data_IF_481189643177
#
_entry.id   IF_481189643177
#
_cell.length_a   1.000
_cell.length_b   1.000
_cell.length_c   1.000
_cell.angle_alpha   90.00
_cell.angle_beta   90.00
_cell.angle_gamma   90.00
#
_symmetry.space_group_name_H-M   'P 1'
#
loop_
_entity.id
_entity.type
_entity.pdbx_description
1 polymer ?
#
# COMPACT_ATOMS: atom_id res chain seq x y z
N UNK A 1 -18.34 -14.36 12.24
CA UNK A 1 -17.13 -14.80 11.68
C UNK A 1 -16.51 -16.35 11.89
N UNK A 2 -16.44 -16.97 11.28
CA UNK A 2 -15.22 -17.85 11.31
C UNK A 2 -14.15 -17.98 10.76
N UNK A 3 -13.15 -17.98 11.66
CA UNK A 3 -11.45 -17.80 11.23
C UNK A 3 -10.65 -18.47 12.19
N UNK A 4 -9.83 -19.24 11.58
CA UNK A 4 -8.53 -20.60 12.35
C UNK A 4 -9.36 -21.40 13.60
N UNK A 5 -10.14 -22.43 13.19
CA UNK A 5 -11.25 -23.18 13.92
C UNK A 5 -12.23 -22.27 14.98
N UNK A 6 -11.81 -20.63 15.06
CA UNK A 6 -12.88 -20.43 16.64
C UNK A 6 -13.83 -19.63 15.47
N UNK A 7 -15.21 -18.94 16.55
CA UNK A 7 -16.08 -17.98 15.92
C UNK A 7 -15.89 -16.86 16.56
N UNK A 8 -16.24 -15.28 15.96
CA UNK A 8 -16.24 -14.39 16.42
C UNK A 8 -17.56 -13.72 16.10
N UNK A 9 -17.90 -12.77 16.97
CA UNK A 9 -19.48 -12.10 16.41
C UNK A 9 -18.72 -10.50 16.79
N UNK A 10 -19.50 -9.77 15.96
CA UNK A 10 -19.79 -8.23 15.96
C UNK A 10 -21.02 -7.74 15.57
N UNK A 11 -21.43 -6.87 16.02
CA UNK A 11 -22.68 -5.63 15.96
C UNK A 11 -22.27 -4.72 15.39
N UNK A 12 -22.73 -4.29 13.43
CA UNK A 12 -22.67 -3.12 12.54
C UNK A 12 -22.67 -1.46 13.50
N UNK A 13 -21.92 -0.70 13.27
CA UNK A 13 -22.81 0.81 14.16
C UNK A 13 -23.48 1.45 13.41
N UNK A 14 -23.67 2.47 13.98
CA UNK A 14 -24.98 3.33 13.41
C UNK A 14 -24.10 3.80 11.87
N UNK A 15 -23.01 3.36 11.54
CA UNK A 15 -22.31 4.33 10.16
C UNK A 15 -22.02 2.71 9.26
N UNK A 16 -22.44 1.53 10.19
CA UNK A 16 -22.34 0.29 8.85
C UNK A 16 -20.70 -0.03 9.45
N UNK A 17 -19.82 0.30 9.90
CA UNK A 17 -18.62 -0.15 10.29
C UNK A 17 -18.87 -1.38 11.72
N UNK A 18 -17.76 -2.20 11.37
CA UNK A 18 -18.02 -3.42 12.20
C UNK A 18 -16.24 -3.82 12.46
N UNK A 19 -15.64 -4.22 13.67
CA UNK A 19 -14.47 -4.50 14.10
C UNK A 19 -15.14 -5.79 14.79
N UNK A 20 -13.79 -6.42 14.47
CA UNK A 20 -13.56 -8.13 14.96
C UNK A 20 -12.32 -7.70 15.81
N UNK A 21 -11.71 -7.73 17.29
CA UNK A 21 -10.30 -8.43 17.42
C UNK A 21 -10.41 -9.67 17.31
N UNK A 22 -9.33 -10.34 16.49
CA UNK A 22 -8.67 -11.56 16.56
C UNK A 22 -7.96 -11.39 17.99
N UNK A 23 -7.69 -12.88 18.76
CA UNK A 23 -6.57 -12.97 19.74
C UNK A 23 -5.07 -13.18 18.77
N UNK A 24 -4.15 -13.34 19.47
CA UNK A 24 -2.79 -13.81 18.45
C UNK A 24 -3.22 -14.76 17.72
N UNK A 25 -2.48 -15.14 16.19
CA UNK A 25 -1.98 -16.37 15.96
C UNK A 25 -1.34 -16.49 15.24
N UNK A 26 -1.01 -17.72 14.87
CA UNK A 26 0.54 -18.09 14.69
C UNK A 26 0.84 -17.91 13.22
N UNK A 27 1.75 -17.24 13.02
CA UNK A 27 2.31 -16.90 11.70
C UNK A 27 2.38 -18.00 11.01
N UNK A 28 1.85 -17.79 9.70
CA UNK A 28 2.05 -18.74 8.88
C UNK A 28 0.18 -18.67 7.50
N UNK A 29 -0.05 -19.89 7.10
CA UNK A 29 -1.59 -20.13 6.10
C UNK A 29 -1.26 -20.74 4.97
N UNK A 30 -1.79 -20.66 4.43
CA UNK A 30 -3.26 -20.07 4.04
C UNK A 30 -4.25 -20.23 4.75
N UNK A 31 -4.91 -19.17 5.48
CA UNK A 31 -5.86 -19.62 6.03
C UNK A 31 -6.88 -19.30 4.93
N UNK A 32 -8.48 -19.78 5.74
CA UNK A 32 -9.38 -19.19 4.94
C UNK A 32 -10.75 -18.49 6.64
N UNK A 33 -11.35 -17.15 5.91
CA UNK A 33 -12.31 -16.57 6.55
C UNK A 33 -13.79 -16.56 6.11
N UNK A 34 -14.60 -17.45 6.86
CA UNK A 34 -15.77 -17.10 6.83
C UNK A 34 -16.65 -15.96 7.17
N UNK A 35 -17.47 -15.20 6.57
CA UNK A 35 -17.98 -14.11 7.32
C UNK A 35 -19.48 -14.09 6.89
N UNK A 36 -20.23 -14.28 8.24
CA UNK A 36 -21.93 -14.68 7.84
C UNK A 36 -22.86 -13.79 8.18
N UNK A 37 -23.95 -12.88 7.51
CA UNK A 37 -25.09 -12.28 8.23
C UNK A 37 -26.13 -12.34 6.89
N UNK A 38 -26.44 -11.72 6.56
CA UNK A 38 -27.79 -11.95 5.60
C UNK A 38 -27.12 -12.99 4.38
N UNK A 39 -25.61 -12.88 4.15
CA UNK A 39 -24.82 -13.39 3.09
C UNK A 39 -24.13 -13.94 3.59
N UNK A 40 -23.28 -15.01 3.19
CA UNK A 40 -21.72 -15.64 3.21
C UNK A 40 -20.95 -15.29 2.14
N UNK A 41 -19.76 -14.91 2.97
CA UNK A 41 -18.72 -13.98 2.03
C UNK A 41 -17.76 -15.05 2.82
N UNK A 42 -17.01 -15.66 1.85
CA UNK A 42 -15.58 -16.63 1.96
C UNK A 42 -14.18 -16.05 1.67
N UNK A 43 -13.68 -15.43 2.58
CA UNK A 43 -11.76 -15.09 2.10
C UNK A 43 -11.25 -16.30 2.25
N UNK A 44 -10.46 -16.29 1.10
CA UNK A 44 -9.84 -17.71 0.93
C UNK A 44 -7.80 -16.86 1.03
N UNK A 45 -7.03 -17.93 0.96
CA UNK A 45 -5.54 -17.10 0.92
C UNK A 45 -5.08 -16.32 1.64
N UNK A 46 -5.41 -16.14 3.15
CA UNK A 46 -5.02 -15.05 3.93
C UNK A 46 -3.84 -15.98 4.89
N UNK A 47 -2.94 -14.97 4.93
CA UNK A 47 -1.54 -14.76 5.46
C UNK A 47 -1.62 -14.22 6.98
N UNK A 48 -0.88 -14.73 7.42
CA UNK A 48 -0.64 -14.09 9.11
C UNK A 48 0.59 -14.20 9.35
N UNK A 49 1.23 -12.89 9.25
CA UNK A 49 2.77 -12.38 9.47
C UNK A 49 3.26 -11.04 9.73
N UNK A 50 4.26 -10.62 8.95
CA UNK A 50 4.74 -9.40 9.16
C UNK A 50 4.35 -8.09 8.25
N UNK A 51 3.79 -6.79 8.53
CA UNK A 51 3.19 -6.21 7.31
C UNK A 51 4.26 -5.14 8.13
N UNK A 52 4.94 -4.68 6.64
CA UNK A 52 5.73 -3.20 6.56
C UNK A 52 5.01 -2.11 5.36
N UNK A 53 4.80 -1.30 6.09
CA UNK A 53 4.40 0.10 5.60
C UNK A 53 5.73 0.77 4.40
N UNK A 54 5.71 0.94 3.51
CA UNK A 54 6.93 1.34 3.16
C UNK A 54 6.37 2.57 2.44
N UNK A 55 7.30 3.84 2.71
CA UNK A 55 6.67 4.77 2.01
C UNK A 55 7.94 5.66 2.14
N UNK A 56 7.79 6.67 0.79
CA UNK A 56 8.53 7.63 0.43
C UNK A 56 8.75 8.13 -1.22
N UNK A 57 9.94 8.17 -1.56
CA UNK A 57 10.16 8.61 -3.21
C UNK A 57 10.44 7.80 -4.34
N UNK A 58 11.10 8.46 -5.34
CA UNK A 58 11.66 7.96 -6.53
C UNK A 58 12.62 6.35 -6.19
N UNK A 59 13.27 6.07 -5.27
CA UNK A 59 13.86 4.98 -4.88
C UNK A 59 12.98 3.98 -4.76
N UNK A 60 11.95 4.44 -2.98
CA UNK A 60 11.23 3.78 -2.78
C UNK A 60 10.22 2.78 -4.04
N UNK A 61 9.98 3.96 -5.13
CA UNK A 61 8.91 3.21 -5.63
C UNK A 61 9.63 2.97 -7.41
N UNK A 62 11.31 2.58 -7.34
CA UNK A 62 11.87 2.11 -8.25
C UNK A 62 11.23 0.74 -8.32
N UNK A 63 10.70 0.19 -9.31
CA UNK A 63 10.54 -0.91 -9.48
C UNK A 63 11.24 -2.14 -9.72
N UNK A 64 11.81 -3.35 -9.80
CA UNK A 64 12.65 -4.24 -10.18
C UNK A 64 12.62 -4.40 -11.41
N UNK A 65 11.35 -4.07 -12.58
CA UNK A 65 11.84 -4.62 -13.83
C UNK A 65 12.50 -3.00 -14.09
N UNK A 66 12.99 -2.13 -13.48
CA UNK A 66 13.63 -1.31 -14.07
C UNK A 66 15.36 -1.69 -13.77
N UNK A 67 15.29 -2.94 -12.83
CA UNK A 67 17.11 -3.28 -12.35
C UNK A 67 16.96 -4.42 -12.78
N UNK A 68 16.54 -4.75 -14.05
CA UNK A 68 16.37 -6.70 -14.39
C UNK A 68 17.47 -7.00 -14.87
N UNK A 69 17.82 -6.06 -15.71
CA UNK A 69 19.54 -6.39 -16.41
C UNK A 69 20.21 -6.57 -15.00
N UNK A 70 20.79 -5.73 -13.89
CA UNK A 70 21.28 -6.26 -12.70
C UNK A 70 20.83 -7.74 -12.29
N UNK A 71 19.90 -7.70 -12.04
CA UNK A 71 19.27 -9.25 -11.18
C UNK A 71 18.25 -9.95 -11.99
N UNK A 72 18.74 -10.33 -12.97
CA UNK A 72 17.86 -11.06 -13.83
C UNK A 72 17.19 -12.58 -12.72
N UNK A 73 18.18 -13.22 -12.54
CA UNK A 73 18.53 -14.23 -11.49
C UNK A 73 17.31 -14.13 -10.26
N UNK A 74 16.92 -12.84 -9.76
CA UNK A 74 16.47 -12.51 -8.51
C UNK A 74 14.59 -12.54 -8.90
N UNK A 75 14.85 -11.94 -10.28
CA UNK A 75 13.99 -12.21 -10.86
C UNK A 75 13.06 -13.40 -11.27
N UNK A 76 14.22 -14.19 -12.23
CA UNK A 76 13.82 -15.76 -12.60
C UNK A 76 13.39 -16.59 -11.49
N UNK A 77 14.15 -16.52 -10.08
CA UNK A 77 13.94 -17.17 -8.98
C UNK A 77 12.84 -16.81 -7.55
N UNK A 78 12.28 -15.97 -8.56
CA UNK A 78 11.72 -15.13 -7.26
C UNK A 78 10.23 -15.92 -7.18
N UNK A 79 9.93 -16.95 -6.18
CA UNK A 79 9.03 -17.82 -6.21
C UNK A 79 8.72 -17.90 -4.69
N UNK A 80 8.48 -16.85 -3.88
CA UNK A 80 7.79 -16.68 -2.71
C UNK A 80 6.58 -16.07 -2.79
N UNK A 81 5.10 -16.95 -2.57
CA UNK A 81 3.80 -16.55 -2.31
C UNK A 81 3.92 -16.86 -0.90
N UNK A 82 4.77 -16.46 -0.10
CA UNK A 82 3.77 -16.15 1.20
C UNK A 82 4.81 -14.60 1.49
N UNK A 83 5.53 -14.16 0.56
CA UNK A 83 5.52 -12.54 0.66
C UNK A 83 4.16 -11.90 -0.69
N UNK A 84 3.95 -10.70 -0.09
CA UNK A 84 2.98 -9.73 -0.93
C UNK A 84 2.88 -8.72 -0.77
N UNK A 85 2.88 -8.00 -1.90
CA UNK A 85 3.02 -6.71 -1.90
C UNK A 85 1.53 -6.01 -2.72
N UNK A 86 1.14 -5.01 -1.55
CA UNK A 86 -0.55 -4.19 -1.65
C UNK A 86 0.59 -2.68 -2.21
N UNK A 87 -0.01 -2.69 -3.77
CA UNK A 87 0.64 -0.94 -3.57
C UNK A 87 -0.65 -0.21 -3.96
N UNK A 88 -0.46 1.02 -3.01
CA UNK A 88 -1.41 2.31 -3.25
C UNK A 88 -1.20 2.76 -4.17
N UNK A 89 -2.54 3.23 -5.17
CA UNK A 89 -2.24 3.78 -6.44
C UNK A 89 -2.29 5.19 -5.80
N UNK A 90 -1.13 5.89 -6.37
CA UNK A 90 -1.17 7.45 -6.37
C UNK A 90 -2.43 8.23 -6.88
N UNK A 91 -3.45 8.56 -5.42
CA UNK A 91 -4.17 9.99 -5.63
C UNK A 91 -3.97 11.34 -5.14
N UNK A 92 -3.33 12.30 -5.91
CA UNK A 92 -3.50 13.47 -5.55
C UNK A 92 -4.76 14.18 -5.04
N UNK A 93 -5.01 14.33 -4.09
CA UNK A 93 -6.33 15.15 -3.64
C UNK A 93 -5.66 16.03 -2.42
N UNK A 94 -5.14 17.20 -2.67
CA UNK A 94 -5.31 18.14 -1.57
C UNK A 94 -6.54 18.87 -0.77
N UNK A 95 -7.68 18.91 -1.40
CA UNK A 95 -8.78 19.48 -0.93
C UNK A 95 -9.38 18.73 0.05
N UNK A 96 -9.23 17.36 0.20
CA UNK A 96 -10.10 16.33 1.41
C UNK A 96 -8.88 15.33 1.56
N UNK A 97 -9.31 14.68 2.90
CA UNK A 97 -8.50 13.66 3.26
C UNK A 97 -10.04 12.20 3.16
N UNK A 98 -9.31 10.93 2.68
CA UNK A 98 -9.89 10.22 2.62
C UNK A 98 -9.57 9.06 3.82
N UNK A 99 -10.85 8.57 3.99
CA UNK A 99 -11.06 7.50 5.03
C UNK A 99 -10.57 6.10 4.47
N UNK A 100 -11.00 5.82 3.15
CA UNK A 100 -10.63 4.98 2.23
C UNK A 100 -9.40 4.58 1.62
N UNK A 101 -8.86 3.86 1.39
CA UNK A 101 -8.07 3.33 0.24
C UNK A 101 -7.88 3.32 -0.69
N UNK A 102 -7.59 3.56 -2.14
CA UNK A 102 -8.18 2.87 -3.58
C UNK A 102 -7.99 1.75 -3.37
N UNK A 103 -9.05 1.19 -4.12
CA UNK A 103 -9.06 -0.44 -4.56
C UNK A 103 -7.74 -0.68 -5.15
N UNK A 104 -7.31 -1.86 -4.18
CA UNK A 104 -5.80 -2.60 -4.66
C UNK A 104 -6.07 -3.90 -3.88
N UNK A 105 -4.99 -4.47 -4.67
CA UNK A 105 -5.36 -6.48 -4.18
C UNK A 105 -3.69 -6.45 -3.50
N UNK A 106 -3.42 -7.51 -2.51
CA UNK A 106 -2.22 -8.03 -2.75
C UNK A 106 -2.00 -8.93 -4.02
N UNK A 107 -0.76 -9.11 -4.57
CA UNK A 107 -0.19 -9.98 -5.02
C UNK A 107 1.05 -10.72 -4.51
N UNK A 108 1.07 -11.90 -5.13
CA UNK A 108 2.61 -12.85 -4.62
C UNK A 108 3.51 -12.75 -5.13
N UNK A 109 4.45 -12.56 -4.75
CA UNK A 109 6.06 -12.59 -5.59
C UNK A 109 6.02 -13.54 -5.91
N UNK A 110 6.00 -13.68 -7.26
CA UNK A 110 6.29 -14.88 -8.44
C UNK A 110 7.17 -14.25 -9.48
N UNK A 111 7.93 -14.58 -10.33
CA UNK A 111 8.75 -14.36 -11.32
C UNK A 111 7.73 -13.32 -12.69
N UNK A 112 6.70 -13.54 -12.27
CA UNK A 112 5.77 -13.39 -13.25
C UNK A 112 5.44 -11.21 -12.69
N UNK A 113 5.08 -11.55 -11.13
CA UNK A 113 4.54 -10.64 -10.64
C UNK A 113 5.68 -9.66 -10.07
N UNK A 114 6.49 -10.04 -9.64
CA UNK A 114 7.75 -9.45 -8.65
C UNK A 114 8.06 -8.03 -10.04
N UNK A 115 8.06 -7.60 -11.77
CA UNK A 115 8.86 -6.87 -11.71
C UNK A 115 8.30 -5.77 -11.81
N UNK A 116 7.18 -5.35 -11.14
CA UNK A 116 5.96 -4.65 -10.35
C UNK A 116 5.87 -4.21 -9.32
N UNK A 117 6.97 -5.00 -8.28
CA UNK A 117 7.52 -4.72 -6.86
C UNK A 117 8.33 -3.79 -7.05
N UNK A 118 8.47 -3.12 -5.62
CA UNK A 118 10.02 -2.18 -5.22
C UNK A 118 10.15 -3.06 -5.53
N UNK A 119 12.11 -2.33 -5.79
CA UNK A 119 13.09 -3.27 -5.63
C UNK A 119 13.63 -3.76 -4.62
N UNK A 120 13.83 -2.35 -3.57
CA UNK A 120 14.10 -1.95 -2.25
C UNK A 120 13.22 -2.99 -1.57
N UNK A 121 11.93 -2.78 -1.59
CA UNK A 121 10.74 -3.64 -0.83
C UNK A 121 10.97 -4.70 -1.14
N UNK A 122 11.55 -5.44 -1.71
CA UNK A 122 11.38 -6.64 -2.46
C UNK A 122 12.51 -7.65 -1.81
N UNK A 123 13.42 -6.97 -2.03
CA UNK A 123 14.94 -7.80 -1.19
C UNK A 123 14.48 -7.23 -0.15
N UNK A 124 13.91 -6.44 0.95
CA UNK A 124 13.99 -6.17 2.24
C UNK A 124 12.93 -7.58 2.54
N UNK A 125 11.84 -7.92 1.69
CA UNK A 125 11.02 -8.77 2.37
C UNK A 125 11.74 -10.60 2.30
N UNK A 126 12.20 -10.45 1.38
CA UNK A 126 12.80 -11.71 0.77
C UNK A 126 14.04 -11.79 1.95
N UNK A 127 15.02 -11.23 2.03
CA UNK A 127 15.75 -11.66 3.12
C UNK A 127 14.93 -11.85 4.83
N UNK A 128 14.25 -10.80 5.39
CA UNK A 128 13.57 -11.18 6.27
C UNK A 128 12.77 -12.35 6.16
N UNK A 129 12.39 -12.62 5.26
CA UNK A 129 11.43 -14.28 4.97
C UNK A 129 12.20 -15.19 5.14
N UNK A 130 13.63 -15.03 4.19
CA UNK A 130 14.49 -15.82 4.35
C UNK A 130 15.12 -16.40 5.72
N UNK A 131 15.62 -15.62 6.59
CA UNK A 131 16.00 -15.69 7.78
C UNK A 131 14.79 -16.30 8.80
N UNK A 132 13.76 -15.29 9.09
CA UNK A 132 12.61 -15.84 9.93
C UNK A 132 11.36 -16.83 9.37
N UNK A 133 11.64 -16.82 7.98
CA UNK A 133 10.52 -17.77 7.56
C UNK A 133 9.12 -17.38 8.28
N UNK A 134 8.72 -15.94 8.65
CA UNK A 134 7.27 -15.53 8.84
C UNK A 134 6.74 -14.95 7.58
N UNK A 135 5.67 -15.05 6.95
CA UNK A 135 5.57 -14.36 5.34
C UNK A 135 5.32 -12.91 5.76
N UNK A 136 5.32 -12.43 4.82
CA UNK A 136 5.78 -10.61 4.74
C UNK A 136 4.69 -9.86 3.85
N UNK A 137 4.00 -9.27 4.37
CA UNK A 137 3.63 -8.39 3.94
C UNK A 137 3.69 -6.89 3.53
N UNK A 138 4.02 -6.38 2.85
CA UNK A 138 4.55 -5.09 1.87
C UNK A 138 3.16 -4.33 1.70
N UNK A 139 2.96 -3.26 2.44
CA UNK A 139 2.08 -2.15 1.60
C UNK A 139 3.38 -0.61 1.40
N UNK A 140 3.12 -1.21 0.17
CA UNK A 140 3.67 0.30 -0.14
C UNK A 140 2.84 1.48 -1.20
N UNK A 141 3.18 2.47 -0.66
CA UNK A 141 2.98 3.68 -0.84
C UNK A 141 3.72 5.04 -0.77
N UNK A 142 4.32 4.39 -2.12
CA UNK A 142 5.71 5.93 -2.16
C UNK A 142 4.86 6.33 -3.90
N UNK A 143 5.87 7.54 -3.70
CA UNK A 143 5.41 8.11 -4.76
C UNK A 143 6.57 9.62 -5.52
N UNK A 144 7.02 9.36 -6.09
CA UNK A 144 8.10 9.47 -7.02
C UNK A 144 8.54 10.98 -6.88
N UNK A 145 9.29 11.75 -6.95
CA UNK A 145 9.15 13.36 -7.00
C UNK A 145 8.26 14.65 -6.15
N UNK A 146 7.84 13.32 -5.17
CA UNK A 146 7.38 14.51 -4.18
C UNK A 146 8.65 14.90 -3.04
N UNK A 147 7.80 16.48 -2.66
CA UNK A 147 8.57 16.77 -1.59
C UNK A 147 8.29 16.47 -0.33
N UNK A 148 9.01 16.54 0.64
CA UNK A 148 8.56 16.29 2.13
C UNK A 148 7.55 16.61 2.95
N UNK A 149 7.06 18.44 1.81
CA UNK A 149 5.97 18.69 2.09
C UNK A 149 4.36 18.11 2.30
N UNK A 150 4.73 17.38 1.19
CA UNK A 150 3.52 16.46 0.25
C UNK A 150 2.98 15.38 1.53
N UNK A 151 4.20 15.00 2.32
CA UNK A 151 4.04 13.90 3.64
C UNK A 151 3.51 14.40 4.71
N UNK A 152 3.49 16.02 4.50
CA UNK A 152 3.37 16.43 6.31
C UNK A 152 1.38 16.42 6.78
N UNK A 153 1.38 16.38 7.47
CA UNK A 153 -0.03 15.96 8.02
C UNK A 153 -0.95 17.73 8.28
N UNK A 154 -1.73 17.91 7.93
CA UNK A 154 -2.08 19.39 8.38
C UNK A 154 -1.75 20.12 9.43
N UNK A 155 -2.17 19.11 10.68
CA UNK A 155 -1.68 19.48 11.73
C UNK A 155 0.04 19.58 11.85
N UNK A 156 0.64 19.01 10.95
CA UNK A 156 2.07 19.48 10.86
C UNK A 156 2.42 20.86 10.73
N UNK A 157 1.78 21.24 9.91
CA UNK A 157 2.03 22.59 8.79
C UNK A 157 1.40 23.59 9.68
N UNK A 158 0.69 23.49 10.87
CA UNK A 158 0.92 24.88 11.95
C UNK A 158 1.94 25.31 12.43
N UNK A 159 2.79 24.34 12.50
CA UNK A 159 4.39 24.74 13.22
C UNK A 159 5.03 25.64 11.70
N UNK A 160 5.08 26.00 10.47
CA UNK A 160 5.64 26.07 9.38
C UNK A 160 4.16 27.47 8.79
N UNK A 161 4.11 28.19 9.91
CA UNK A 161 3.12 29.78 8.89
C UNK A 161 3.48 29.94 7.36
N UNK A 162 5.22 29.81 6.85
CA UNK A 162 4.90 30.28 5.81
C UNK A 162 4.34 29.34 4.48
N UNK A 163 4.54 27.93 4.95
CA UNK A 163 4.11 27.01 4.01
C UNK A 163 2.80 26.80 3.61
N UNK A 164 2.26 27.88 5.26
CA UNK A 164 0.48 27.48 5.08
C UNK A 164 -0.46 28.21 3.95
N UNK A 165 0.38 29.43 3.28
CA UNK A 165 -0.85 30.00 1.98
C UNK A 165 -0.30 29.15 1.06
N UNK A 166 0.75 28.68 0.78
CA UNK A 166 1.20 27.25 -0.27
C UNK A 166 -0.11 26.07 -0.26
N UNK A 167 -0.54 25.25 0.87
CA UNK A 167 -1.27 24.52 1.28
C UNK A 167 -2.44 25.06 0.98
N UNK A 168 -2.82 26.50 1.46
CA UNK A 168 -4.07 26.83 1.38
C UNK A 168 -4.60 26.75 -0.22
N UNK A 169 -3.76 27.46 -0.82
CA UNK A 169 -3.83 27.72 -2.24
C UNK A 169 -3.65 25.89 -3.07
N UNK A 170 -3.26 25.08 -2.50
CA UNK A 170 -4.03 23.63 -2.95
C UNK A 170 -4.86 22.81 -2.54
N UNK A 171 -5.72 23.39 -2.25
CA UNK A 171 -7.06 22.99 -1.48
C UNK A 171 -7.95 24.03 -2.01
N UNK A 172 -7.83 25.13 -2.99
CA UNK A 172 -8.73 26.21 -4.13
C UNK A 172 -8.47 25.08 -5.24
N UNK A 173 -9.84 24.38 -6.11
CA UNK A 173 -9.25 23.33 -7.10
C UNK A 173 -10.26 24.69 -8.28
N UNK A 174 -10.20 26.07 -7.77
CA UNK A 174 -10.33 26.72 -9.06
C UNK A 174 -8.34 27.47 -9.21
N UNK A 175 -7.55 27.27 -8.47
CA UNK A 175 -5.98 27.81 -8.39
C UNK A 175 -5.59 26.54 -8.55
N UNK A 176 -5.86 24.92 -8.31
CA UNK A 176 -5.34 23.81 -9.04
C UNK A 176 -5.27 23.01 -10.26
N UNK A 177 -6.81 23.36 -10.38
CA UNK A 177 -7.12 22.67 -11.77
C UNK A 177 -6.18 23.50 -13.04
N UNK A 178 -6.03 24.75 -13.38
CA UNK A 178 -5.32 25.33 -14.40
C UNK A 178 -3.66 25.32 -14.25
N UNK A 179 -2.62 24.81 -13.08
CA UNK A 179 -1.53 24.19 -12.60
C UNK A 179 -1.58 22.37 -12.86
N UNK A 180 -2.33 22.52 -12.11
CA UNK A 180 -2.24 20.86 -13.11
C UNK A 180 -2.14 20.81 -14.48
N UNK A 181 -3.19 21.18 -15.10
CA UNK A 181 -3.14 21.31 -16.75
C UNK A 181 -1.95 21.46 -17.49
N UNK A 182 -1.79 22.39 -16.89
CA UNK A 182 -0.15 23.23 -17.33
C UNK A 182 0.56 22.04 -16.92
N UNK A 183 1.10 21.24 -15.90
CA UNK A 183 2.03 20.76 -15.17
C UNK A 183 2.47 19.20 -16.32
N UNK A 184 0.54 18.58 -16.34
CA UNK A 184 0.48 17.69 -17.37
C UNK A 184 1.19 17.57 -19.20
N UNK A 185 1.00 18.94 -19.40
CA UNK A 185 1.14 19.19 -20.41
C UNK A 185 2.42 19.23 -21.14
N UNK A 186 3.53 19.74 -20.29
CA UNK A 186 4.89 19.53 -19.89
C UNK A 186 5.28 18.48 -19.82
N UNK A 187 5.04 17.70 -19.03
CA UNK A 187 5.15 16.22 -18.97
C UNK A 187 4.81 15.38 -20.43
N UNK A 188 3.83 15.52 -20.82
CA UNK A 188 3.83 15.19 -22.11
C UNK A 188 4.30 15.51 -23.07
N UNK A 189 5.34 16.49 -23.23
CA UNK A 189 6.35 16.89 -24.29
C UNK A 189 7.52 16.74 -23.42
N UNK A 190 7.87 15.94 -22.79
CA UNK A 190 9.21 15.44 -22.41
C UNK A 190 9.28 13.72 -22.45
N UNK A 191 8.22 12.93 -22.96
CA UNK A 191 8.66 11.68 -23.60
C UNK A 191 8.38 11.90 -25.10
#
# INVERSE_FOLDING_TARGET
MKFSGRTFSAVTDASGLWIVQLPPVKAGGPHEMEIRGRNTITIRDILIGDVWFCSGQSNMVLNMERVKEKYPSDIAAADYPQIRNFFIPTVSDAAREHNEVPPGKWIAASPANVPGFGALTFFFARDLYNEYQVPIGIINSSVGGTPIEAWISKEGFKKFPHLSERVANLRDTAWLNPVMKSARKAADMMQ
#
